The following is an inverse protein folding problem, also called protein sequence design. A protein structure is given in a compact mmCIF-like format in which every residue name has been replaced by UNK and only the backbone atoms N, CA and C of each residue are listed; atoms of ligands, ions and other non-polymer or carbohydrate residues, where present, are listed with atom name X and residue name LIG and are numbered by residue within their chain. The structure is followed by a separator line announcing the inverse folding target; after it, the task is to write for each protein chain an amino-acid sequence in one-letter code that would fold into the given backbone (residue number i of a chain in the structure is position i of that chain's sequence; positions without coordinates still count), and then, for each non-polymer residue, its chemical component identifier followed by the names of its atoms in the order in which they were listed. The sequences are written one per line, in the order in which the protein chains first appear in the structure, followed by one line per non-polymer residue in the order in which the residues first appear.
data_IF_028735654059
#
_entry.id   IF_028735654059
#
_cell.length_a   1.000
_cell.length_b   1.000
_cell.length_c   1.000
_cell.angle_alpha   90.00
_cell.angle_beta   90.00
_cell.angle_gamma   90.00
#
_symmetry.space_group_name_H-M   'P 1'
#
loop_
_entity.id
_entity.type
_entity.pdbx_description
1 polymer ?
#
# COMPACT_ATOMS: atom_id res chain seq x y z
N UNK A 1 3.26 -2.61 -5.02
CA UNK A 1 2.85 -1.37 -3.78
C UNK A 1 1.84 -1.81 -2.68
N UNK A 2 0.60 -2.54 -3.06
CA UNK A 2 -0.62 -3.36 -2.50
C UNK A 2 0.14 -4.28 -1.29
N UNK A 3 1.09 -4.76 -1.57
CA UNK A 3 1.86 -5.91 -0.36
C UNK A 3 1.95 -5.16 0.75
N UNK A 4 2.08 -3.89 0.92
CA UNK A 4 2.62 -3.02 1.86
C UNK A 4 1.64 -2.93 2.69
N UNK A 5 0.45 -2.95 2.71
CA UNK A 5 -0.87 -3.14 3.36
C UNK A 5 -0.82 -4.54 4.27
N UNK A 6 -1.73 -5.16 5.28
CA UNK A 6 -1.73 -5.52 6.06
C UNK A 6 -2.47 -6.83 5.19
N UNK A 7 -2.39 -8.58 5.59
CA UNK A 7 -3.01 -9.48 4.31
C UNK A 7 -4.65 -9.13 5.22
N UNK A 8 -5.14 -8.87 6.09
CA UNK A 8 -6.02 -8.65 6.82
C UNK A 8 -6.84 -7.47 5.46
N UNK A 9 -6.02 -6.58 5.25
CA UNK A 9 -7.08 -5.32 4.92
C UNK A 9 -7.15 -5.51 3.31
N UNK A 10 -6.48 -6.38 2.28
CA UNK A 10 -6.11 -6.67 1.44
C UNK A 10 -7.52 -7.94 1.43
N UNK A 11 -7.97 -8.86 2.37
CA UNK A 11 -8.85 -9.55 2.35
C UNK A 11 -10.46 -9.01 2.47
N UNK A 12 -10.52 -7.55 2.37
CA UNK A 12 -11.66 -6.98 2.60
C UNK A 12 -12.09 -7.34 1.41
N UNK A 13 -13.59 -8.05 1.39
CA UNK A 13 -15.02 -8.11 0.45
C UNK A 13 -15.56 -6.99 0.28
N UNK A 14 -16.08 -6.44 -0.72
CA UNK A 14 -16.91 -5.18 -0.97
C UNK A 14 -17.97 -5.49 -1.96
N UNK A 15 -19.44 -5.77 -1.58
CA UNK A 15 -20.34 -6.31 -2.07
C UNK A 15 -20.00 -8.14 -2.62
N UNK A 16 -19.46 -8.88 -1.53
CA UNK A 16 -19.16 -10.38 -2.13
C UNK A 16 -18.14 -10.40 -3.14
N UNK A 17 -17.61 -9.39 -3.75
CA UNK A 17 -16.34 -9.12 -4.59
C UNK A 17 -15.07 -8.95 -3.60
N UNK A 18 -14.32 -10.16 -4.05
CA UNK A 18 -12.60 -9.77 -3.59
C UNK A 18 -12.01 -9.01 -4.06
N UNK A 19 -11.19 -8.47 -3.19
CA UNK A 19 -9.47 -7.28 -4.04
C UNK A 19 -8.97 -8.32 -5.19
N UNK A 20 -8.59 -7.37 -6.33
CA UNK A 20 -7.57 -8.15 -7.15
C UNK A 20 -6.69 -7.04 -7.20
N UNK A 21 -5.37 -7.59 -7.68
CA UNK A 21 -4.68 -6.75 -7.56
C UNK A 21 -3.61 -6.55 -9.27
N UNK A 22 -4.25 -7.98 -9.75
CA UNK A 22 -4.36 -7.95 -11.49
C UNK A 22 -4.81 -6.79 -12.37
N UNK A 23 -4.19 -5.89 -13.65
CA UNK A 23 -4.98 -5.58 -14.32
C UNK A 23 -5.96 -5.50 -14.94
N UNK A 24 -6.07 -7.02 -15.11
CA UNK A 24 -7.34 -7.82 -16.04
C UNK A 24 -7.79 -8.67 -14.96
N UNK A 25 -9.03 -8.71 -14.69
CA UNK A 25 -9.81 -9.63 -13.66
C UNK A 25 -11.19 -9.48 -14.09
N UNK A 26 -12.03 -10.68 -13.84
CA UNK A 26 -13.35 -10.74 -13.33
C UNK A 26 -13.93 -9.84 -12.85
N UNK A 27 -14.94 -8.92 -12.97
CA UNK A 27 -15.25 -7.54 -12.88
C UNK A 27 -16.94 -8.25 -11.68
N UNK A 28 -17.53 -9.33 -12.13
CA UNK A 28 -18.29 -9.70 -11.27
C UNK A 28 -17.49 -10.17 -9.43
N UNK A 29 -16.87 -11.03 -10.09
CA UNK A 29 -15.68 -11.29 -8.55
C UNK A 29 -14.84 -10.75 -8.09
N UNK A 30 -14.09 -9.59 -8.53
CA UNK A 30 -13.47 -9.18 -8.28
C UNK A 30 -13.41 -7.54 -8.44
N UNK A 31 -12.89 -7.07 -7.70
CA UNK A 31 -12.51 -5.24 -7.44
C UNK A 31 -11.40 -4.67 -7.69
N UNK A 32 -11.29 -3.73 -8.42
CA UNK A 32 -9.27 -3.58 -8.44
C UNK A 32 -9.20 -2.36 -7.64
N UNK A 33 -7.57 -1.66 -7.78
CA UNK A 33 -6.71 -1.06 -7.40
C UNK A 33 -7.47 0.45 -6.89
N UNK A 34 -8.43 1.10 -8.05
CA UNK A 34 -9.01 2.47 -7.25
C UNK A 34 -10.07 2.00 -6.53
N UNK A 35 -10.80 1.02 -6.37
CA UNK A 35 -12.30 0.95 -5.75
C UNK A 35 -10.96 0.56 -4.46
N UNK A 36 -10.37 -0.35 -4.20
CA UNK A 36 -9.52 -0.65 -2.76
C UNK A 36 -8.74 0.65 -2.29
N UNK A 37 -8.20 1.60 -3.27
CA UNK A 37 -7.46 2.23 -2.19
C UNK A 37 -8.64 3.89 -1.67
N UNK A 38 -9.69 4.08 -2.80
CA UNK A 38 -11.02 4.90 -2.35
C UNK A 38 -12.37 4.57 -1.36
N UNK A 39 -12.66 2.91 -1.25
CA UNK A 39 -13.71 2.35 -0.34
C UNK A 39 -13.14 1.18 0.31
N UNK A 40 -11.93 1.14 0.85
CA UNK A 40 -10.97 0.51 1.78
C UNK A 40 -10.33 0.99 2.57
N UNK A 41 -8.94 2.04 2.18
CA UNK A 41 -8.48 2.16 2.64
C UNK A 41 -8.42 3.50 3.03
N UNK A 42 -9.24 4.92 2.44
CA UNK A 42 -9.39 6.12 2.12
C UNK A 42 -10.86 6.49 3.65
N UNK A 43 -11.41 4.84 3.47
CA UNK A 43 -12.61 4.92 4.19
C UNK A 43 -12.31 5.00 5.83
N UNK A 44 -11.26 3.98 5.87
CA UNK A 44 -11.03 3.06 7.13
C UNK A 44 -9.16 3.92 7.20
N UNK A 45 -9.02 4.82 7.10
CA UNK A 45 -7.71 5.08 6.70
C UNK A 45 -6.97 5.94 8.68
N UNK A 46 -8.31 6.11 9.43
CA UNK A 46 -7.56 6.04 10.90
C UNK A 46 -7.50 4.41 11.57
N UNK A 47 -7.56 3.65 10.97
CA UNK A 47 -7.51 1.91 11.62
C UNK A 47 -5.95 1.27 10.72
N UNK A 48 -6.03 1.67 9.51
CA UNK A 48 -4.92 1.20 8.64
C UNK A 48 -3.64 1.26 8.98
N UNK A 49 -2.86 -0.12 9.31
CA UNK A 49 -1.57 0.09 9.30
C UNK A 49 -0.53 0.43 8.11
N UNK A 50 -0.16 1.54 8.43
CA UNK A 50 1.16 1.96 7.63
C UNK A 50 2.29 1.45 7.48
N UNK A 51 2.74 0.87 8.68
CA UNK A 51 4.02 0.68 8.80
C UNK A 51 4.65 0.00 7.51
N UNK A 52 4.24 -1.29 6.79
CA UNK A 52 5.06 -1.51 5.87
C UNK A 52 5.65 -0.31 4.91
N UNK A 53 5.06 1.03 4.61
CA UNK A 53 5.70 2.18 3.46
C UNK A 53 6.74 2.63 4.50
N UNK A 54 7.05 2.88 5.69
CA UNK A 54 7.82 3.11 6.64
C UNK A 54 9.26 2.44 5.86
N UNK A 55 9.84 1.70 5.52
CA UNK A 55 10.78 0.85 4.97
C UNK A 55 11.17 1.93 3.32
N UNK A 56 10.53 2.59 2.83
CA UNK A 56 10.38 3.51 1.74
C UNK A 56 11.25 4.85 2.46
N UNK A 57 10.78 5.10 3.43
CA UNK A 57 11.33 6.69 4.19
C UNK A 57 12.30 6.46 4.68
N UNK A 58 13.20 4.84 4.96
CA UNK A 58 14.14 4.61 5.48
C UNK A 58 15.42 4.80 4.95
N UNK A 59 14.72 4.06 3.34
CA UNK A 59 15.92 3.95 2.44
C UNK A 59 16.20 5.57 1.87
N UNK A 60 14.74 6.43 1.98
CA UNK A 60 15.22 7.84 1.89
C UNK A 60 16.05 8.68 2.92
N UNK A 61 16.04 8.59 3.73
CA UNK A 61 16.99 8.95 4.96
C UNK A 61 18.17 8.20 4.93
N UNK A 62 18.55 6.91 4.73
CA UNK A 62 20.15 6.60 4.25
C UNK A 62 20.54 7.00 3.40
N UNK A 63 19.88 7.40 2.34
CA UNK A 63 20.49 7.57 1.09
C UNK A 63 20.89 9.37 1.36
N UNK A 64 20.07 10.29 2.43
CA UNK A 64 20.19 11.50 2.54
C UNK A 64 21.62 11.46 3.32
N UNK A 65 21.80 10.57 4.56
CA UNK A 65 22.87 10.48 5.31
C UNK A 65 24.28 10.09 4.73
N UNK A 66 23.85 9.07 3.81
CA UNK A 66 25.24 8.94 2.34
C UNK A 66 25.58 10.18 1.73
N UNK A 67 24.91 10.60 1.26
CA UNK A 67 24.79 11.80 0.57
C UNK A 67 26.01 12.71 1.22
N UNK A 68 25.16 13.16 2.24
CA UNK A 68 25.97 14.41 3.66
C UNK A 68 27.19 13.71 3.86
N UNK A 69 27.57 12.59 4.35
CA UNK A 69 28.72 11.71 4.77
C UNK A 69 30.05 12.19 3.47
N UNK A 70 29.93 12.59 2.14
CA UNK A 70 30.58 12.71 1.35
C UNK A 70 30.90 14.10 1.06
N UNK A 71 30.21 15.10 1.46
CA UNK A 71 30.37 16.32 1.71
C UNK A 71 31.40 16.55 2.59
N UNK A 72 32.30 15.10 3.64
CA UNK A 72 32.91 15.41 4.61
C UNK A 72 34.06 15.20 4.31
N UNK A 73 34.65 15.21 3.30
CA UNK A 73 35.95 15.03 3.21
C UNK A 73 36.54 15.80 1.90
#
# INVERSE_FOLDING_TARGET
MEDLFEPTLLDTKLDGKAFSRNDKFDSDKYYGKHVFSTKVVAKNKAQVNFDGFKYIFDRILEVNKHYASLDKV
#
